data_IF_407730434889
#
_entry.id   IF_407730434889
#
_cell.length_a   1.000
_cell.length_b   1.000
_cell.length_c   1.000
_cell.angle_alpha   90.00
_cell.angle_beta   90.00
_cell.angle_gamma   90.00
#
_symmetry.space_group_name_H-M   'P 1'
#
loop_
_entity.id
_entity.type
_entity.pdbx_description
1 polymer ?
#
# COMPACT_ATOMS: atom_id res chain seq x y z
N UNK A 1 -19.12 -38.91 11.97
CA UNK A 1 -18.38 -38.18 11.13
C UNK A 1 -16.58 -38.60 11.49
N UNK A 2 -16.30 -38.80 10.47
CA UNK A 2 -15.04 -39.69 10.47
C UNK A 2 -13.83 -38.52 10.70
N UNK A 3 -12.58 -38.95 12.02
CA UNK A 3 -11.60 -37.94 11.84
C UNK A 3 -10.50 -37.97 10.41
N UNK A 4 -10.71 -39.01 9.59
CA UNK A 4 -10.12 -38.66 8.55
C UNK A 4 -10.36 -37.61 7.65
N UNK A 5 -11.44 -36.56 7.66
CA UNK A 5 -11.61 -35.41 6.79
C UNK A 5 -11.14 -34.27 7.69
N UNK A 6 -10.88 -35.15 8.91
CA UNK A 6 -10.00 -33.44 10.27
C UNK A 6 -8.73 -33.46 9.52
N UNK A 7 -7.86 -34.57 9.44
CA UNK A 7 -6.55 -34.32 8.50
C UNK A 7 -6.36 -34.08 7.57
N UNK A 8 -7.27 -34.12 6.57
CA UNK A 8 -6.98 -33.57 5.17
C UNK A 8 -7.16 -31.75 5.25
N UNK A 9 -8.10 -31.64 5.86
CA UNK A 9 -8.37 -30.14 6.40
C UNK A 9 -6.84 -29.23 7.02
N UNK A 10 -6.32 -30.24 8.03
CA UNK A 10 -5.38 -29.86 9.05
C UNK A 10 -4.20 -29.92 7.74
N UNK A 11 -4.01 -30.70 7.24
CA UNK A 11 -2.75 -30.60 5.87
C UNK A 11 -2.95 -29.29 5.52
N UNK A 12 -3.71 -29.26 5.00
CA UNK A 12 -4.30 -28.14 3.88
C UNK A 12 -3.76 -26.99 4.52
N UNK A 13 -4.58 -26.69 5.44
CA UNK A 13 -4.05 -25.63 6.31
C UNK A 13 -2.50 -25.07 6.72
N UNK A 14 -1.98 -26.43 7.09
CA UNK A 14 -0.19 -26.51 7.12
C UNK A 14 0.09 -25.90 6.12
N UNK A 15 -0.35 -26.45 4.96
CA UNK A 15 0.27 -26.15 3.61
C UNK A 15 0.00 -25.18 3.49
N UNK A 16 -0.82 -24.45 3.23
CA UNK A 16 -1.36 -23.09 3.54
C UNK A 16 -0.33 -21.99 4.01
N UNK A 17 -0.46 -22.29 4.92
CA UNK A 17 0.30 -20.99 6.34
C UNK A 17 1.95 -21.08 6.22
N UNK A 18 2.13 -22.40 5.65
CA UNK A 18 3.76 -22.75 5.10
C UNK A 18 4.03 -21.49 3.45
N UNK A 19 3.28 -21.51 2.87
CA UNK A 19 2.86 -20.84 2.11
C UNK A 19 2.78 -19.32 1.98
N UNK A 20 2.41 -18.91 2.59
CA UNK A 20 1.70 -17.66 2.92
C UNK A 20 2.71 -17.17 3.63
N UNK A 21 3.48 -18.01 4.64
CA UNK A 21 4.72 -17.11 5.53
C UNK A 21 6.05 -17.11 4.81
N UNK A 22 6.13 -18.92 4.16
CA UNK A 22 7.23 -17.91 2.83
C UNK A 22 7.58 -17.09 2.17
N UNK A 23 5.99 -16.83 1.56
CA UNK A 23 5.46 -15.75 0.41
C UNK A 23 6.13 -14.33 1.14
N UNK A 24 5.42 -13.99 2.30
CA UNK A 24 5.79 -13.16 3.01
C UNK A 24 7.11 -12.76 3.97
N UNK A 25 7.96 -14.02 3.99
CA UNK A 25 8.98 -14.61 3.77
C UNK A 25 10.19 -13.60 3.27
N UNK A 26 9.85 -14.14 1.66
CA UNK A 26 10.52 -13.70 0.04
C UNK A 26 10.08 -12.22 0.28
N UNK A 27 9.03 -11.81 0.57
CA UNK A 27 8.94 -10.41 0.29
C UNK A 27 9.79 -9.82 1.87
N UNK A 28 11.37 -9.05 1.68
CA UNK A 28 12.27 -8.91 2.53
C UNK A 28 11.02 -7.65 3.02
N UNK A 29 11.44 -7.44 4.44
CA UNK A 29 10.84 -6.34 5.08
C UNK A 29 11.25 -5.12 4.35
N UNK A 30 12.45 -5.06 3.87
CA UNK A 30 12.98 -4.27 3.02
C UNK A 30 12.15 -4.22 1.47
N UNK A 31 11.79 -4.56 0.95
CA UNK A 31 10.69 -4.34 -0.30
C UNK A 31 9.69 -4.15 0.46
N UNK A 32 8.83 -4.94 1.76
CA UNK A 32 7.62 -3.83 1.54
C UNK A 32 7.77 -2.54 1.93
N UNK A 33 8.98 -1.99 3.03
CA UNK A 33 8.88 -0.76 3.61
C UNK A 33 9.70 -0.39 1.95
N UNK A 34 10.13 -0.71 0.98
CA UNK A 34 10.36 0.15 -0.12
C UNK A 34 9.49 0.28 -1.00
N UNK A 35 8.31 -0.45 -0.76
CA UNK A 35 7.41 -0.04 -1.57
C UNK A 35 6.22 0.44 -1.01
N UNK A 36 6.37 0.82 0.89
CA UNK A 36 5.37 1.62 1.18
C UNK A 36 5.86 3.22 1.14
N UNK A 37 7.72 3.43 1.42
CA UNK A 37 8.35 4.44 0.68
C UNK A 37 7.62 5.39 -0.38
N UNK A 38 7.64 4.79 -1.60
CA UNK A 38 7.41 4.69 -2.70
C UNK A 38 6.29 5.12 -3.20
N UNK A 39 5.05 4.65 -2.23
CA UNK A 39 4.01 5.40 -2.13
C UNK A 39 3.69 6.63 -1.77
N UNK A 40 4.17 6.70 -0.55
CA UNK A 40 4.75 8.11 0.56
C UNK A 40 4.98 9.06 -0.34
N UNK A 41 6.19 9.03 -1.01
CA UNK A 41 6.53 9.86 -1.80
C UNK A 41 5.72 10.46 -3.11
N UNK A 42 5.44 9.48 -3.54
CA UNK A 42 4.36 9.63 -4.92
C UNK A 42 3.31 10.50 -4.56
N UNK A 43 2.77 10.02 -2.99
CA UNK A 43 1.77 10.91 -2.55
C UNK A 43 2.15 12.26 -2.44
N UNK A 44 3.09 12.41 -1.89
CA UNK A 44 3.74 13.78 -1.15
C UNK A 44 4.26 14.80 -3.08
N UNK A 45 4.53 14.47 -3.64
CA UNK A 45 5.03 14.94 -5.11
C UNK A 45 3.45 15.26 -5.46
N UNK A 46 2.08 14.45 -5.98
CA UNK A 46 0.55 14.69 -6.44
C UNK A 46 0.45 15.96 -5.27
N UNK A 47 0.12 15.46 -4.04
CA UNK A 47 -0.14 16.47 -3.37
C UNK A 47 0.26 18.00 -3.15
N UNK A 48 1.91 17.99 -3.34
CA UNK A 48 2.96 18.83 -3.65
C UNK A 48 2.58 19.66 -5.17
N UNK A 49 2.37 18.95 -5.84
CA UNK A 49 2.31 19.43 -7.39
C UNK A 49 0.71 20.09 -7.34
N UNK A 50 -0.10 19.57 -6.76
CA UNK A 50 -1.33 20.21 -6.82
C UNK A 50 -1.71 21.52 -6.11
N UNK A 51 -0.85 21.92 -5.07
CA UNK A 51 -1.29 22.32 -4.03
C UNK A 51 -0.12 23.83 -4.81
N UNK A 52 0.98 23.55 -5.37
CA UNK A 52 1.78 24.26 -6.31
C UNK A 52 1.48 25.02 -7.14
N UNK A 53 0.67 24.13 -8.28
CA UNK A 53 0.13 24.34 -9.52
C UNK A 53 -1.54 25.38 -9.14
N UNK A 54 -2.02 24.88 -7.76
CA UNK A 54 -3.24 25.47 -7.34
C UNK A 54 -3.14 26.74 -6.98
N UNK A 55 -1.59 27.28 -6.32
CA UNK A 55 -0.93 28.62 -5.75
C UNK A 55 -0.60 29.45 -7.73
N UNK A 56 -0.02 28.75 -7.89
CA UNK A 56 0.42 29.32 -9.55
C UNK A 56 -0.92 29.80 -10.19
N UNK A 57 -1.75 29.20 -10.17
CA UNK A 57 -3.14 29.83 -10.66
C UNK A 57 -3.99 30.99 -9.80
N UNK A 58 -4.00 30.85 -8.75
CA UNK A 58 -4.23 31.80 -7.95
C UNK A 58 -3.14 32.91 -8.00
N UNK A 59 -2.11 33.09 -8.03
CA UNK A 59 -0.80 34.26 -8.71
C UNK A 59 -1.52 34.90 -9.74
N UNK A 60 -2.13 33.93 -11.19
CA UNK A 60 -2.17 34.43 -12.15
C UNK A 60 -3.59 34.89 -12.31
N UNK A 61 -4.46 34.96 -11.18
CA UNK A 61 -5.80 35.40 -10.94
C UNK A 61 -6.70 34.52 -11.78
N UNK A 62 -6.54 33.37 -11.98
CA UNK A 62 -7.42 32.30 -12.96
C UNK A 62 -8.33 31.52 -11.64
N UNK A 63 -7.66 31.37 -10.30
CA UNK A 63 -8.40 30.73 -9.60
C UNK A 63 -8.28 31.11 -8.48
N UNK A 64 -9.56 30.98 -7.80
CA UNK A 64 -9.75 31.55 -6.18
C UNK A 64 -9.15 30.99 -4.94
N UNK A 65 -8.31 31.33 -4.43
CA UNK A 65 -7.29 30.94 -3.04
C UNK A 65 -8.22 29.86 -2.47
N UNK A 66 -8.46 29.25 -2.56
CA UNK A 66 -9.98 27.79 -1.90
C UNK A 66 -9.16 27.04 -1.26
N UNK A 67 -8.16 26.52 -1.83
CA UNK A 67 -6.96 25.47 -1.25
C UNK A 67 -6.55 25.93 0.29
N UNK A 68 -7.19 25.97 1.20
CA UNK A 68 -6.59 26.78 3.01
C UNK A 68 -6.24 25.23 3.09
N UNK A 69 -4.83 25.15 3.61
CA UNK A 69 -4.34 25.24 5.26
C UNK A 69 -4.00 26.02 5.65
#
# INVERSE_FOLDING_TARGET
MSPRYYLGTAILVAVLTLVISVWKQKQTKREIFGVMVKVILTLAVIVGGVFGFAQLLAYWGVAQSGFFL
#
